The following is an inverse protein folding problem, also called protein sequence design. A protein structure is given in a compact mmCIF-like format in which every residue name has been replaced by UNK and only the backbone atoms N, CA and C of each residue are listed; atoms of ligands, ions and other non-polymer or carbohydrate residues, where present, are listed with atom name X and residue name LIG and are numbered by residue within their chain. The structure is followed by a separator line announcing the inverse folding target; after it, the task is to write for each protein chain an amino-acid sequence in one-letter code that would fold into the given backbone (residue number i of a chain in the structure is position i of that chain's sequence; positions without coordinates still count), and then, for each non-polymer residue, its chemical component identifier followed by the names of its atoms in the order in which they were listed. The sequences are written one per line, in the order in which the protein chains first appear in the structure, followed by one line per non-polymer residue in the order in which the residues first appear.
data_IF_248473103119
#
_entry.id   IF_248473103119
#
_cell.length_a   1.000
_cell.length_b   1.000
_cell.length_c   1.000
_cell.angle_alpha   90.00
_cell.angle_beta   90.00
_cell.angle_gamma   90.00
#
_symmetry.space_group_name_H-M   'P 1'
#
loop_
_entity.id
_entity.type
_entity.pdbx_description
1 polymer ?
#
# COMPACT_ATOMS: atom_id res chain seq x y z
N UNK A 1 15.56 -9.74 -7.00
CA UNK A 1 14.16 -9.29 -7.04
C UNK A 1 13.37 -9.94 -7.70
N UNK A 2 12.16 -9.34 -6.25
CA UNK A 2 10.76 -10.48 -6.73
C UNK A 2 9.87 -9.61 -7.05
N UNK A 3 8.81 -9.45 -7.97
CA UNK A 3 7.73 -9.01 -8.33
C UNK A 3 6.55 -9.22 -6.84
N UNK A 4 6.39 -8.42 -6.54
CA UNK A 4 5.40 -8.56 -4.96
C UNK A 4 4.39 -8.17 -5.47
N UNK A 5 3.10 -9.36 -5.32
CA UNK A 5 1.88 -8.87 -6.03
C UNK A 5 1.11 -8.88 -4.81
N UNK A 6 0.37 -8.04 -4.31
CA UNK A 6 -0.49 -8.48 -3.11
C UNK A 6 -2.02 -7.69 -3.23
N UNK A 7 -2.87 -8.18 -2.43
CA UNK A 7 -4.09 -7.54 -2.53
C UNK A 7 -4.35 -6.85 -1.11
N UNK A 8 -4.97 -5.53 -0.77
CA UNK A 8 -4.66 -5.01 0.53
C UNK A 8 -5.97 -4.43 0.97
N UNK A 9 -6.15 -5.02 2.15
CA UNK A 9 -7.66 -4.47 2.48
C UNK A 9 -7.34 -3.66 4.31
N UNK A 10 -8.04 -2.22 4.20
CA UNK A 10 -8.35 -1.75 4.98
C UNK A 10 -9.34 -2.32 6.09
N UNK A 11 -9.07 -2.68 7.43
CA UNK A 11 -10.33 -3.39 8.49
C UNK A 11 -9.93 -2.63 9.96
N UNK A 12 -10.73 -3.34 10.21
CA UNK A 12 -11.65 -2.72 11.94
C UNK A 12 -10.84 -3.70 13.05
N UNK A 13 -10.26 -4.02 13.95
CA UNK A 13 -9.79 -5.04 14.65
C UNK A 13 -10.48 -6.09 14.46
N UNK A 14 -12.19 -5.85 14.60
CA UNK A 14 -12.71 -7.22 15.03
C UNK A 14 -12.74 -8.14 13.86
N UNK A 15 -12.15 -7.91 12.54
CA UNK A 15 -12.20 -8.35 11.42
C UNK A 15 -10.82 -9.78 11.84
N UNK A 16 -10.17 -9.43 12.67
CA UNK A 16 -8.74 -10.61 13.09
C UNK A 16 -9.42 -11.61 13.75
N UNK A 17 -10.66 -11.91 14.29
CA UNK A 17 -11.22 -13.08 15.06
C UNK A 17 -12.35 -13.63 14.00
N UNK A 18 -13.37 -12.91 13.07
CA UNK A 18 -13.84 -13.62 11.36
C UNK A 18 -12.88 -14.31 11.13
N UNK A 19 -11.49 -13.32 10.67
CA UNK A 19 -10.43 -13.94 9.22
C UNK A 19 -10.35 -15.08 10.05
N UNK A 20 -9.79 -15.30 11.05
CA UNK A 20 -8.64 -16.24 11.95
C UNK A 20 -9.82 -17.79 11.73
N UNK A 21 -10.81 -17.06 12.38
CA UNK A 21 -12.06 -18.57 12.00
C UNK A 21 -11.98 -19.40 10.49
N UNK A 22 -11.97 -18.29 9.46
CA UNK A 22 -12.48 -18.77 8.43
C UNK A 22 -11.02 -19.58 7.54
N UNK A 23 -10.19 -18.76 7.78
CA UNK A 23 -8.81 -19.56 7.66
C UNK A 23 -8.45 -20.78 8.50
N UNK A 24 -9.13 -21.16 8.88
CA UNK A 24 -8.80 -22.67 9.57
C UNK A 24 -10.03 -23.38 8.75
N UNK A 25 -10.52 -23.18 7.33
CA UNK A 25 -11.07 -23.94 6.79
C UNK A 25 -10.07 -24.07 5.70
N UNK A 26 -8.76 -23.68 5.71
CA UNK A 26 -7.70 -23.85 4.32
C UNK A 26 -7.16 -24.84 4.89
N UNK A 27 -6.05 -25.18 3.70
CA UNK A 27 -4.86 -25.92 4.16
C UNK A 27 -3.46 -24.68 4.49
N UNK A 28 -3.66 -24.85 5.78
CA UNK A 28 -2.58 -23.48 6.26
C UNK A 28 -0.75 -24.51 6.30
N UNK A 29 -0.28 -23.96 5.72
CA UNK A 29 0.88 -24.12 5.51
C UNK A 29 1.42 -23.73 7.04
N UNK A 30 1.79 -22.55 7.07
CA UNK A 30 2.36 -22.10 8.55
C UNK A 30 1.36 -21.01 8.95
N UNK A 31 1.65 -20.73 10.40
CA UNK A 31 1.11 -19.95 11.00
C UNK A 31 1.87 -19.28 12.01
N UNK A 32 2.51 -17.81 11.97
CA UNK A 32 2.92 -16.93 12.95
C UNK A 32 2.56 -15.72 13.40
N UNK A 33 3.23 -15.20 14.22
CA UNK A 33 2.78 -13.75 14.97
C UNK A 33 4.16 -13.04 15.14
N UNK A 34 5.11 -12.08 14.72
CA UNK A 34 6.02 -11.44 14.80
C UNK A 34 5.83 -9.94 14.54
N UNK A 35 6.86 -9.33 15.90
CA UNK A 35 6.69 -8.24 15.80
C UNK A 35 7.23 -7.76 14.73
N UNK A 36 7.16 -6.67 13.72
CA UNK A 36 7.78 -5.77 13.08
C UNK A 36 8.05 -4.29 13.03
N UNK A 37 9.38 -4.01 12.92
CA UNK A 37 9.61 -2.51 13.68
C UNK A 37 10.09 -2.10 12.05
N UNK A 38 9.88 -1.14 11.65
CA UNK A 38 10.66 -0.65 10.58
C UNK A 38 10.61 1.08 10.34
N UNK A 39 12.09 1.34 10.24
CA UNK A 39 12.32 2.54 10.16
C UNK A 39 12.45 2.79 8.35
N UNK A 40 11.93 4.05 7.74
CA UNK A 40 11.76 4.50 6.44
C UNK A 40 12.79 5.77 6.32
N UNK A 41 13.20 5.90 5.38
CA UNK A 41 14.32 6.55 4.96
C UNK A 41 14.31 7.10 3.59
N UNK A 42 14.77 8.79 3.61
CA UNK A 42 14.62 9.52 2.25
C UNK A 42 15.52 10.21 2.33
N UNK A 43 15.82 11.22 1.40
CA UNK A 43 16.61 12.06 1.27
C UNK A 43 15.92 13.45 1.52
N UNK A 44 16.60 14.51 2.13
CA UNK A 44 16.02 15.79 2.84
C UNK A 44 15.17 16.07 1.73
N UNK A 45 14.85 16.03 0.58
CA UNK A 45 13.96 16.63 -0.66
C UNK A 45 13.18 15.51 -0.75
N UNK A 46 12.91 14.30 -0.26
CA UNK A 46 12.10 13.21 -0.75
C UNK A 46 12.44 13.02 -1.79
N UNK A 47 13.29 12.60 -2.44
CA UNK A 47 13.84 12.32 -3.83
C UNK A 47 13.14 10.47 -4.02
N UNK A 48 13.41 9.75 -3.00
CA UNK A 48 12.60 8.71 -3.15
C UNK A 48 11.42 8.51 -3.13
N UNK A 49 10.84 9.17 -2.55
CA UNK A 49 8.94 9.28 -2.40
C UNK A 49 8.60 9.93 -3.99
N UNK A 50 9.27 11.30 -4.51
CA UNK A 50 9.13 12.09 -5.86
C UNK A 50 8.79 10.89 -7.07
N UNK A 51 10.03 9.55 -6.95
CA UNK A 51 9.67 8.50 -7.54
C UNK A 51 9.08 7.66 -7.49
N UNK A 52 8.23 7.14 -6.28
CA UNK A 52 7.20 6.34 -5.69
C UNK A 52 7.72 5.47 -5.25
N UNK A 53 9.12 5.77 -4.39
CA UNK A 53 10.00 4.34 -3.75
C UNK A 53 9.77 4.49 -2.41
N UNK A 54 9.87 3.53 -2.07
CA UNK A 54 9.89 3.48 -0.65
C UNK A 54 11.38 2.54 -0.03
N UNK A 55 11.79 3.13 0.64
CA UNK A 55 13.44 2.45 1.62
C UNK A 55 13.10 2.60 2.93
N UNK A 56 12.88 1.38 3.45
CA UNK A 56 13.28 0.82 4.85
C UNK A 56 13.96 -0.16 5.08
N UNK A 57 14.65 0.11 6.38
CA UNK A 57 14.97 -1.10 7.16
C UNK A 57 13.95 -1.42 8.10
N UNK A 58 14.25 -2.97 8.42
CA UNK A 58 13.08 -3.43 8.48
C UNK A 58 13.75 -4.66 10.28
N UNK A 59 13.57 -4.65 10.97
CA UNK A 59 13.97 -5.41 12.01
C UNK A 59 12.62 -6.46 12.48
N UNK A 60 13.28 -7.51 12.24
CA UNK A 60 12.08 -9.08 12.36
C UNK A 60 13.19 -9.65 13.66
N UNK A 61 12.96 -9.32 15.02
CA UNK A 61 13.28 -9.94 15.92
C UNK A 61 15.35 -9.69 16.25
N UNK A 62 16.12 -10.06 15.53
CA UNK A 62 17.36 -9.69 15.26
C UNK A 62 17.96 -9.30 14.28
N UNK A 63 16.89 -9.72 13.22
CA UNK A 63 17.35 -9.73 11.49
C UNK A 63 17.38 -8.44 11.26
N UNK A 64 17.65 -7.44 10.30
CA UNK A 64 17.39 -6.45 9.91
C UNK A 64 17.83 -6.95 8.46
N UNK A 65 16.46 -6.64 7.26
CA UNK A 65 16.86 -6.36 5.85
C UNK A 65 16.08 -4.64 5.09
N UNK A 66 17.23 -4.50 5.00
CA UNK A 66 17.34 -2.95 3.95
C UNK A 66 16.23 -3.56 2.83
N UNK A 67 15.30 -2.60 2.74
CA UNK A 67 14.30 -3.04 1.73
C UNK A 67 13.74 -1.98 0.86
N UNK A 68 14.17 -1.78 -0.59
CA UNK A 68 13.24 -1.04 -1.51
C UNK A 68 12.38 -1.69 -2.31
N UNK A 69 11.12 -0.85 -2.09
CA UNK A 69 10.44 -0.83 -3.31
C UNK A 69 10.32 -0.02 -4.60
N UNK A 70 10.25 -0.39 -5.91
CA UNK A 70 9.96 0.64 -6.67
C UNK A 70 8.45 1.19 -6.89
N UNK A 71 8.91 1.90 -7.66
CA UNK A 71 7.29 2.37 -8.99
C UNK A 71 6.68 1.04 -9.44
N UNK A 72 5.20 0.76 -9.05
CA UNK A 72 4.55 -0.24 -9.88
C UNK A 72 3.12 -0.28 -10.28
N UNK A 73 2.16 -0.86 -10.45
CA UNK A 73 0.85 -0.93 -10.77
C UNK A 73 -0.09 -0.51 -9.23
N UNK A 74 -0.74 -0.37 -9.28
CA UNK A 74 -1.93 0.03 -8.04
C UNK A 74 -3.61 -0.14 -8.44
N UNK A 75 -4.05 -1.07 -8.94
CA UNK A 75 -5.07 -0.90 -9.42
C UNK A 75 -6.49 -1.68 -7.82
N UNK A 76 -7.34 -0.78 -7.57
CA UNK A 76 -8.50 -1.66 -6.71
C UNK A 76 -7.66 -2.66 -5.74
N UNK A 77 -6.95 -1.61 -4.88
CA UNK A 77 -5.98 -2.44 -4.02
C UNK A 77 -5.10 -3.35 -3.97
N UNK A 78 -4.69 -4.19 -5.11
CA UNK A 78 -4.25 -4.91 -5.85
C UNK A 78 -3.02 -4.29 -6.47
N UNK A 79 -1.41 -4.49 -5.76
CA UNK A 79 -0.67 -3.90 -5.91
C UNK A 79 -0.11 -4.81 -7.15
N UNK A 80 1.36 -4.22 -7.92
CA UNK A 80 1.99 -5.08 -8.15
C UNK A 80 3.60 -3.98 -8.18
N UNK A 81 4.48 -4.64 -7.92
CA UNK A 81 5.86 -3.86 -7.85
C UNK A 81 7.01 -4.48 -7.48
N UNK A 82 8.25 -3.82 -7.88
CA UNK A 82 9.48 -4.48 -7.91
C UNK A 82 10.06 -4.31 -6.76
N UNK A 83 10.04 -5.86 -5.39
CA UNK A 83 10.64 -5.25 -4.64
C UNK A 83 12.13 -5.93 -4.30
N UNK A 84 12.87 -5.24 -3.55
CA UNK A 84 14.53 -5.52 -3.73
C UNK A 84 15.29 -5.65 -2.36
N UNK A 85 15.22 -6.57 -1.78
CA UNK A 85 16.33 -6.94 -0.09
C UNK A 85 17.31 -7.16 -0.15
N UNK A 86 18.09 -6.83 1.25
CA UNK A 86 19.56 -6.83 1.53
C UNK A 86 19.92 -7.18 2.70
N UNK A 87 19.94 -8.45 3.56
CA UNK A 87 20.30 -8.54 4.54
C UNK A 87 21.37 -7.79 5.22
N UNK A 88 21.12 -6.78 6.20
CA UNK A 88 22.34 -6.05 7.10
C UNK A 88 22.53 -6.37 8.44
N UNK A 89 23.56 -5.49 8.96
CA UNK A 89 23.63 -6.11 10.31
C UNK A 89 23.05 -5.47 11.78
N UNK A 90 22.59 -4.25 11.30
CA UNK A 90 21.84 -3.18 11.86
C UNK A 90 20.73 -2.04 11.60
N UNK A 91 20.44 -1.47 12.53
CA UNK A 91 19.31 -0.62 12.24
C UNK A 91 20.22 0.77 11.91
N UNK A 92 20.96 0.86 11.11
CA UNK A 92 21.90 2.09 11.08
C UNK A 92 21.03 2.56 9.68
N UNK A 93 21.15 3.83 9.46
CA UNK A 93 21.15 4.71 8.00
C UNK A 93 21.70 4.21 7.02
N UNK A 94 20.83 3.56 6.08
CA UNK A 94 21.45 2.78 5.14
C UNK A 94 22.70 4.15 4.50
N UNK A 95 23.81 2.74 3.71
CA UNK A 95 24.69 4.09 3.06
C UNK A 95 24.78 3.51 1.24
N UNK A 96 24.92 4.36 0.62
CA UNK A 96 24.63 4.87 -0.71
C UNK A 96 25.15 3.60 -1.43
N UNK A 97 25.93 2.67 -0.75
CA UNK A 97 26.33 1.56 -1.37
C UNK A 97 25.40 0.52 -1.51
N UNK A 98 25.29 0.70 -0.25
CA UNK A 98 24.08 -0.46 0.31
C UNK A 98 22.10 -0.39 -0.80
N UNK A 99 22.07 1.07 -0.70
CA UNK A 99 21.26 0.94 -1.30
C UNK A 99 21.08 1.21 -3.33
N UNK A 100 22.32 1.54 -4.04
CA UNK A 100 22.90 1.38 -5.21
C UNK A 100 23.27 -0.58 -5.28
N UNK A 101 23.12 -1.28 -4.69
CA UNK A 101 23.47 -2.94 -4.67
C UNK A 101 21.90 -3.13 -4.75
N UNK A 102 20.95 -2.45 -4.35
CA UNK A 102 19.75 -2.92 -4.31
C UNK A 102 19.20 -2.70 -5.64
N UNK A 103 19.65 -1.18 -6.55
CA UNK A 103 18.69 -0.91 -8.07
C UNK A 103 19.66 0.18 -8.05
N UNK A 104 19.91 0.51 -9.90
CA UNK A 104 20.76 1.29 -10.47
C UNK A 104 19.79 2.66 -10.19
N UNK A 105 20.55 3.74 -9.90
CA UNK A 105 19.67 4.83 -9.85
C UNK A 105 20.38 6.07 -11.05
N UNK A 106 19.67 6.59 -11.32
CA UNK A 106 20.09 7.83 -12.28
C UNK A 106 20.29 9.02 -11.22
N UNK A 107 21.20 9.92 -11.01
CA UNK A 107 21.59 11.29 -10.28
C UNK A 107 20.92 10.94 -8.66
N UNK A 108 21.33 10.28 -7.82
CA UNK A 108 21.28 10.49 -6.58
C UNK A 108 21.61 11.52 -5.91
N UNK A 109 20.75 12.07 -4.79
CA UNK A 109 21.48 13.15 -4.06
C UNK A 109 22.82 13.16 -3.82
N UNK A 110 23.92 14.13 -3.78
CA UNK A 110 25.04 14.19 -2.69
C UNK A 110 24.76 14.38 -1.03
N UNK A 111 23.10 14.50 -0.63
CA UNK A 111 22.95 14.82 0.84
C UNK A 111 22.57 13.15 1.53
N UNK A 112 22.91 13.18 2.52
CA UNK A 112 22.91 11.77 3.65
C UNK A 112 21.10 11.53 3.51
N UNK A 113 21.17 10.08 3.37
CA UNK A 113 19.69 9.47 3.85
C UNK A 113 19.46 9.85 5.57
N UNK A 114 18.16 9.85 5.69
CA UNK A 114 17.74 10.14 7.12
C UNK A 114 15.91 9.62 7.13
N UNK A 115 16.35 9.13 8.47
CA UNK A 115 14.95 8.46 8.83
C UNK A 115 13.70 9.68 8.55
N UNK A 116 12.70 8.93 8.40
CA UNK A 116 11.47 10.11 8.24
C UNK A 116 10.05 9.89 8.87
N UNK A 117 10.24 8.53 8.91
CA UNK A 117 8.87 8.21 9.69
C UNK A 117 9.25 6.59 10.30
N UNK A 118 8.16 5.81 10.76
CA UNK A 118 8.55 4.73 11.55
C UNK A 118 7.15 4.23 11.51
N UNK A 119 7.32 2.54 11.29
CA UNK A 119 5.85 1.87 11.56
C UNK A 119 6.59 0.70 12.72
N UNK A 120 5.49 1.04 13.38
CA UNK A 120 5.54 -0.32 14.80
C UNK A 120 4.60 -0.99 14.71
N UNK A 121 4.12 -2.05 14.26
CA UNK A 121 3.19 -3.79 14.18
C UNK A 121 3.45 -4.82 14.54
N UNK A 122 2.42 -5.68 15.25
CA UNK A 122 2.49 -6.90 15.25
C UNK A 122 2.11 -7.20 13.55
N UNK A 123 2.47 -8.25 13.09
CA UNK A 123 2.27 -9.44 11.90
C UNK A 123 1.50 -10.81 12.55
N UNK A 124 0.27 -10.67 12.08
CA UNK A 124 -0.27 -12.53 12.07
C UNK A 124 -0.58 -12.94 10.84
N UNK A 125 0.39 -13.76 10.60
CA UNK A 125 0.66 -14.56 9.09
C UNK A 125 -0.04 -15.97 9.02
N UNK A 126 -0.50 -16.69 7.71
CA UNK A 126 -0.76 -17.61 7.58
C UNK A 126 -0.33 -18.12 6.31
N UNK A 127 0.64 -18.88 6.13
CA UNK A 127 0.61 -19.48 4.22
C UNK A 127 -0.23 -20.18 4.21
N UNK A 128 -0.91 -20.00 3.14
CA UNK A 128 -1.95 -21.44 2.96
C UNK A 128 -1.89 -21.40 1.44
N UNK A 129 -1.92 -23.12 1.06
CA UNK A 129 -1.82 -23.94 -0.01
C UNK A 129 -3.44 -23.69 -0.55
N UNK A 130 -3.53 -22.68 -1.68
CA UNK A 130 -4.85 -22.75 -2.19
C UNK A 130 -4.61 -23.00 -3.96
N UNK A 131 -5.19 -23.55 -4.36
CA UNK A 131 -5.15 -24.47 -5.56
C UNK A 131 -3.93 -25.01 -6.40
N UNK A 132 -3.14 -24.00 -7.41
CA UNK A 132 -1.87 -23.94 -7.66
C UNK A 132 -1.10 -22.94 -6.55
N UNK A 133 -1.29 -22.26 -6.03
CA UNK A 133 -0.78 -21.13 -5.54
C UNK A 133 -0.32 -21.71 -3.85
N UNK A 134 0.09 -20.36 -3.42
CA UNK A 134 0.72 -20.23 -1.95
C UNK A 134 0.49 -18.95 -1.68
N UNK A 135 -0.51 -18.52 -0.64
CA UNK A 135 -0.67 -17.25 -0.71
C UNK A 135 -0.70 -17.11 1.15
N UNK A 136 0.57 -15.96 1.23
CA UNK A 136 0.62 -15.41 2.20
C UNK A 136 -1.06 -14.35 3.17
N UNK A 137 -1.48 -14.67 4.26
CA UNK A 137 -2.75 -13.70 4.77
C UNK A 137 -2.22 -13.33 5.80
N UNK A 138 -1.90 -11.99 5.63
CA UNK A 138 -1.07 -11.05 6.86
C UNK A 138 -2.16 -9.99 7.34
N UNK A 139 -2.42 -10.24 8.82
CA UNK A 139 -2.97 -9.62 9.30
C UNK A 139 -2.11 -8.29 9.98
N UNK A 140 -1.75 -7.05 10.09
CA UNK A 140 -1.04 -6.33 10.72
C UNK A 140 -1.99 -5.41 11.40
N UNK A 141 -1.53 -4.91 13.06
CA UNK A 141 -1.92 -4.55 14.00
C UNK A 141 -0.85 -3.42 14.65
N UNK A 142 -0.76 -2.01 14.31
CA UNK A 142 0.02 -1.64 15.25
C UNK A 142 -0.39 0.15 14.82
N UNK A 143 1.00 0.84 14.35
CA UNK A 143 0.80 2.19 14.16
C UNK A 143 1.77 2.63 13.50
N UNK A 144 1.86 4.38 12.71
CA UNK A 144 2.80 4.86 12.10
C UNK A 144 2.79 5.87 12.81
N UNK A 145 4.66 6.19 12.81
CA UNK A 145 5.07 7.43 14.00
C UNK A 145 5.91 8.47 12.93
N UNK A 146 5.35 9.38 13.63
CA UNK A 146 5.95 10.50 12.13
C UNK A 146 6.33 11.48 13.41
N UNK A 147 7.30 11.87 13.87
CA UNK A 147 7.51 12.99 15.12
C UNK A 147 6.59 12.75 16.03
N UNK A 148 5.48 13.60 16.61
CA UNK A 148 4.82 13.49 17.30
C UNK A 148 3.49 12.76 16.97
N UNK A 149 3.12 12.73 15.73
CA UNK A 149 2.01 12.59 15.05
C UNK A 149 2.16 10.45 14.92
N UNK A 150 0.69 10.45 15.47
CA UNK A 150 0.86 8.71 14.97
C UNK A 150 -0.85 8.51 14.63
N UNK A 151 -0.40 7.72 13.64
CA UNK A 151 -1.97 6.85 12.69
C UNK A 151 -1.89 5.69 13.06
N UNK A 152 -3.08 4.43 13.12
CA UNK A 152 -3.09 3.46 13.60
C UNK A 152 -2.84 2.48 12.06
N UNK A 153 -2.32 1.28 12.50
CA UNK A 153 -2.36 0.15 11.40
C UNK A 153 -3.33 -0.46 11.48
N UNK A 154 -3.99 -0.92 10.85
CA UNK A 154 -4.91 -2.14 11.19
C UNK A 154 -5.60 -2.57 9.39
N UNK A 155 -4.86 -3.87 9.15
CA UNK A 155 -4.72 -4.02 7.61
C UNK A 155 -4.57 -5.62 7.23
N UNK A 156 -5.41 -5.95 6.65
CA UNK A 156 -5.18 -7.26 6.09
C UNK A 156 -4.12 -7.30 4.47
N UNK A 157 -3.12 -7.64 4.38
CA UNK A 157 -2.60 -8.51 3.18
C UNK A 157 -2.85 -9.65 2.71
N UNK A 158 -3.23 -9.56 1.32
CA UNK A 158 -3.29 -11.03 0.65
C UNK A 158 -2.40 -11.02 0.24
N UNK A 159 -1.04 -11.70 -0.06
CA UNK A 159 0.46 -11.62 -0.87
C UNK A 159 0.20 -13.01 -1.58
N UNK A 160 0.01 -12.60 -2.65
CA UNK A 160 0.42 -14.36 -3.79
C UNK A 160 2.30 -14.35 -3.76
N UNK A 161 2.75 -15.54 -2.84
CA UNK A 161 3.93 -16.30 -3.02
C UNK A 161 4.57 -16.79 -4.21
N UNK A 162 3.66 -17.57 -4.57
CA UNK A 162 3.92 -18.51 -5.46
C UNK A 162 2.05 -18.75 -6.63
N UNK A 163 2.40 -19.07 -7.77
CA UNK A 163 1.26 -19.36 -8.41
C UNK A 163 0.37 -18.43 -9.08
N UNK A 164 -0.81 -18.33 -9.57
CA UNK A 164 -1.52 -17.58 -10.16
C UNK A 164 -2.25 -16.35 -9.53
N UNK A 165 -2.30 -15.08 -10.18
CA UNK A 165 -3.16 -14.10 -9.45
C UNK A 165 -4.77 -14.72 -9.55
N UNK A 166 -5.24 -15.23 -10.41
CA UNK A 166 -6.39 -15.72 -10.30
C UNK A 166 -6.81 -16.17 -9.49
N UNK A 167 -6.05 -17.34 -8.37
CA UNK A 167 -6.11 -17.73 -7.38
C UNK A 167 -6.56 -17.07 -6.16
N UNK A 168 -5.36 -16.15 -6.55
CA UNK A 168 -5.88 -14.97 -4.97
C UNK A 168 -6.97 -14.13 -5.40
N UNK A 169 -7.59 -13.56 -6.40
CA UNK A 169 -8.91 -13.29 -6.25
C UNK A 169 -10.07 -14.20 -6.02
N UNK A 170 -9.91 -15.52 -6.24
CA UNK A 170 -10.64 -16.61 -5.79
C UNK A 170 -10.96 -17.00 -4.55
N UNK A 171 -9.60 -17.05 -4.38
CA UNK A 171 -9.61 -17.14 -2.44
C UNK A 171 -10.06 -15.67 -1.60
N UNK A 172 -9.96 -14.84 -1.74
CA UNK A 172 -10.21 -13.67 -1.25
C UNK A 172 -11.98 -13.82 -1.74
N UNK A 173 -12.40 -13.78 -2.77
CA UNK A 173 -14.02 -13.94 -2.84
C UNK A 173 -14.69 -14.86 -1.99
N UNK A 174 -14.02 -15.58 -1.35
CA UNK A 174 -14.45 -17.17 -0.42
C UNK A 174 -14.53 -16.73 0.89
N UNK A 175 -14.16 -15.72 1.61
CA UNK A 175 -13.81 -14.94 2.64
C UNK A 175 -14.85 -14.17 2.85
N UNK A 176 -15.50 -13.86 4.78
CA UNK A 176 -16.80 -13.55 4.79
C UNK A 176 -16.26 -12.20 4.95
N UNK A 177 -16.54 -10.96 4.45
CA UNK A 177 -15.91 -9.77 4.32
C UNK A 177 -17.30 -9.20 4.86
N UNK A 178 -17.64 -8.45 6.03
CA UNK A 178 -18.94 -8.03 6.53
C UNK A 178 -18.66 -6.35 6.19
N UNK A 179 -18.96 -5.63 6.67
CA UNK A 179 -19.36 -3.78 6.71
C UNK A 179 -17.74 -3.62 7.51
N UNK A 180 -17.47 -2.37 6.86
CA UNK A 180 -16.04 -1.64 7.50
C UNK A 180 -14.94 -2.19 6.45
N UNK A 181 -15.44 -3.18 5.83
CA UNK A 181 -13.49 -3.62 5.01
C UNK A 181 -13.65 -2.89 3.70
N UNK A 182 -12.64 -2.22 3.07
CA UNK A 182 -12.38 -1.86 1.70
C UNK A 182 -11.34 -2.02 1.19
N UNK A 183 -11.14 -2.35 0.27
CA UNK A 183 -9.66 -1.74 -0.40
C UNK A 183 -9.16 -0.83 -0.46
N UNK A 184 -7.50 -1.07 -0.03
CA UNK A 184 -6.87 0.21 0.34
C UNK A 184 -5.48 0.08 -0.86
N UNK A 185 -5.62 1.37 -1.62
CA UNK A 185 -3.90 1.47 -2.59
C UNK A 185 -3.13 2.56 -1.70
N UNK A 186 -3.52 2.61 -0.28
CA UNK A 186 -2.24 3.30 0.69
C UNK A 186 -1.63 2.28 1.10
N UNK A 187 0.09 2.54 0.49
CA UNK A 187 0.81 1.77 1.29
C UNK A 187 0.99 2.08 2.60
N UNK A 188 1.56 1.64 3.62
CA UNK A 188 2.20 2.16 4.92
C UNK A 188 3.37 3.15 4.62
N UNK A 189 3.92 3.27 3.85
CA UNK A 189 4.71 4.04 3.19
C UNK A 189 3.67 5.53 3.12
N UNK A 190 3.12 5.04 2.12
CA UNK A 190 2.52 6.32 1.44
C UNK A 190 1.57 7.45 3.14
N UNK A 191 1.07 6.47 3.33
CA UNK A 191 0.13 7.05 4.74
C UNK A 191 1.28 7.42 5.94
N UNK A 192 2.73 7.04 5.99
CA UNK A 192 3.47 7.82 6.61
C UNK A 192 4.38 8.78 5.80
N UNK A 193 4.79 9.18 5.02
CA UNK A 193 5.01 10.78 4.06
C UNK A 193 3.60 11.75 4.51
N UNK A 194 2.25 10.80 4.18
CA UNK A 194 1.12 11.92 4.81
C UNK A 194 1.01 12.61 5.97
N UNK A 195 1.43 11.58 6.85
CA UNK A 195 1.56 11.76 8.30
C UNK A 195 2.33 12.58 8.65
N UNK A 196 3.39 12.75 8.04
CA UNK A 196 4.65 14.07 8.35
C UNK A 196 4.67 15.01 7.46
N UNK A 197 3.46 15.24 6.56
CA UNK A 197 3.80 16.40 5.64
C UNK A 197 2.28 17.34 5.99
N UNK A 198 2.70 18.59 5.65
CA UNK A 198 1.21 19.05 5.65
C UNK A 198 0.30 18.50 5.20
N UNK A 199 -1.02 18.21 5.06
CA UNK A 199 -2.01 18.19 4.40
C UNK A 199 -2.32 18.62 3.19
N UNK A 200 -1.55 18.33 1.96
CA UNK A 200 -2.18 18.69 0.28
C UNK A 200 -3.18 18.70 0.08
N UNK A 201 -4.04 19.91 0.46
CA UNK A 201 -5.27 19.84 -0.49
C UNK A 201 -5.69 19.53 -1.71
N UNK A 202 -5.99 18.25 -2.48
CA UNK A 202 -5.28 17.88 -3.63
C UNK A 202 -7.23 18.80 -4.49
N UNK A 203 -6.95 19.66 -5.76
CA UNK A 203 -7.93 20.40 -5.76
C UNK A 203 -8.98 19.53 -6.93
N UNK A 204 -9.92 18.85 -6.09
CA UNK A 204 -10.74 17.69 -7.09
C UNK A 204 -11.55 18.07 -8.25
N UNK A 205 -11.90 19.73 -8.09
CA UNK A 205 -12.43 20.12 -9.34
C UNK A 205 -11.37 20.36 -10.66
N UNK A 206 -9.96 21.01 -10.39
CA UNK A 206 -9.49 20.68 -11.07
C UNK A 206 -8.74 19.42 -11.78
N UNK A 207 -9.07 18.60 -11.13
CA UNK A 207 -8.77 17.05 -11.39
C UNK A 207 -9.78 16.77 -12.32
N UNK A 208 -10.74 16.70 -11.91
CA UNK A 208 -12.15 16.05 -12.66
C UNK A 208 -11.80 16.83 -13.96
N UNK A 209 -11.90 18.44 -14.01
CA UNK A 209 -11.76 18.61 -15.60
C UNK A 209 -10.80 18.86 -16.26
N UNK A 210 -9.60 18.35 -16.19
CA UNK A 210 -8.42 17.73 -16.54
C UNK A 210 -8.72 16.52 -17.22
N UNK A 211 -8.79 15.84 -16.42
CA UNK A 211 -9.30 14.62 -16.92
C UNK A 211 -10.89 14.52 -17.91
N UNK A 212 -11.69 15.11 -17.71
CA UNK A 212 -13.21 15.28 -18.87
C UNK A 212 -11.93 16.25 -19.96
N UNK A 213 -11.38 16.84 -20.06
CA UNK A 213 -10.35 17.79 -21.20
C UNK A 213 -9.54 16.30 -21.41
N UNK A 214 -8.77 15.44 -21.00
CA UNK A 214 -8.22 14.75 -21.56
C UNK A 214 -9.06 13.80 -22.54
N UNK A 215 -10.13 13.28 -21.93
CA UNK A 215 -11.28 12.63 -22.78
C UNK A 215 -11.75 13.12 -24.07
N UNK A 216 -12.00 14.51 -23.67
CA UNK A 216 -12.32 14.88 -25.09
C UNK A 216 -11.23 15.45 -26.13
N UNK A 217 -9.77 15.41 -25.85
CA UNK A 217 -8.99 15.78 -26.88
C UNK A 217 -8.38 14.59 -27.63
N UNK A 218 -8.79 13.35 -26.61
CA UNK A 218 -7.99 12.08 -26.49
C UNK A 218 -8.97 11.31 -27.86
N UNK A 219 -8.01 10.45 -28.56
CA UNK A 219 -8.76 9.81 -29.83
C UNK A 219 -9.60 8.69 -29.28
N UNK A 220 -10.24 8.22 -29.70
CA UNK A 220 -10.99 7.35 -29.05
C UNK A 220 -10.55 5.92 -27.82
N UNK A 221 -10.19 6.39 -26.81
CA UNK A 221 -9.82 5.46 -25.82
C UNK A 221 -10.93 4.47 -25.42
N UNK A 222 -10.20 3.21 -25.47
CA UNK A 222 -11.29 2.10 -24.91
C UNK A 222 -12.39 2.66 -23.43
N UNK A 223 -13.24 2.31 -23.97
CA UNK A 223 -14.28 2.28 -22.92
C UNK A 223 -13.74 1.48 -21.63
N UNK A 224 -12.78 0.61 -21.32
CA UNK A 224 -12.44 0.14 -20.05
C UNK A 224 -11.53 0.64 -19.53
N UNK A 225 -10.71 1.64 -20.50
CA UNK A 225 -9.25 2.45 -19.89
C UNK A 225 -10.02 3.72 -19.34
N UNK A 226 -11.21 4.04 -19.67
CA UNK A 226 -11.54 5.31 -19.45
C UNK A 226 -12.50 4.76 -17.73
N UNK A 227 -13.34 3.45 -17.83
CA UNK A 227 -13.54 2.84 -16.77
C UNK A 227 -12.48 2.75 -15.59
N UNK A 228 -11.46 2.53 -16.16
CA UNK A 228 -10.15 2.31 -15.16
C UNK A 228 -9.83 3.44 -14.91
N UNK A 229 -9.72 4.65 -15.26
CA UNK A 229 -9.33 5.90 -15.09
C UNK A 229 -10.17 6.69 -14.04
N UNK A 230 -11.64 6.53 -14.07
CA UNK A 230 -12.61 6.80 -13.14
C UNK A 230 -12.67 5.93 -12.08
N UNK A 231 -12.48 5.03 -11.82
CA UNK A 231 -12.26 4.12 -10.51
C UNK A 231 -11.07 4.45 -9.99
N UNK A 232 -10.52 4.20 -10.77
CA UNK A 232 -8.87 5.22 -10.01
C UNK A 232 -9.08 6.16 -9.59
N UNK A 233 -9.57 7.48 -9.91
CA UNK A 233 -9.96 8.65 -8.98
C UNK A 233 -10.84 8.86 -7.80
N UNK A 234 -11.86 8.24 -8.27
CA UNK A 234 -12.84 7.41 -7.01
C UNK A 234 -11.92 7.02 -6.17
N UNK A 235 -11.08 6.05 -6.38
CA UNK A 235 -10.69 5.32 -4.98
C UNK A 235 -9.61 6.50 -4.37
N UNK A 236 -9.06 6.92 -4.91
CA UNK A 236 -7.88 7.84 -4.76
C UNK A 236 -9.25 9.32 -3.62
N UNK A 237 -10.08 9.68 -4.23
CA UNK A 237 -10.86 10.23 -3.25
C UNK A 237 -10.94 9.89 -1.94
N UNK A 238 -11.65 8.78 -2.07
CA UNK A 238 -12.27 7.70 -0.90
C UNK A 238 -11.00 7.52 0.09
N UNK A 239 -9.93 7.34 -0.37
CA UNK A 239 -8.56 7.33 0.11
C UNK A 239 -8.44 8.31 1.14
N UNK A 240 -8.44 9.52 0.22
CA UNK A 240 -8.56 10.90 0.96
C UNK A 240 -8.97 11.57 2.43
N UNK A 241 -10.32 10.99 1.64
CA UNK A 241 -11.69 11.50 2.55
C UNK A 241 -11.38 10.75 3.70
N UNK A 242 -11.19 9.79 3.91
CA UNK A 242 -10.72 8.91 4.91
C UNK A 242 -9.26 8.90 6.11
N UNK A 243 -8.48 9.73 5.46
CA UNK A 243 -7.34 10.04 5.81
C UNK A 243 -7.38 11.51 6.48
N UNK A 244 -8.25 12.36 5.45
CA UNK A 244 -8.29 13.75 6.05
C UNK A 244 -9.99 14.08 6.28
N UNK A 245 -10.57 13.47 7.46
CA UNK A 245 -12.03 13.65 7.18
C UNK A 245 -12.42 14.95 7.77
N UNK A 246 -12.88 16.27 6.41
CA UNK A 246 -13.15 17.63 6.57
C UNK A 246 -14.48 17.11 5.93
N UNK A 247 -15.30 18.43 6.03
CA UNK A 247 -16.50 18.58 5.33
C UNK A 247 -15.80 19.24 3.60
N UNK A 248 -14.69 19.68 3.40
CA UNK A 248 -14.75 19.61 2.05
C UNK A 248 -14.54 18.33 1.22
N UNK A 249 -14.13 17.38 1.54
CA UNK A 249 -13.25 16.18 0.84
C UNK A 249 -15.33 15.22 0.66
N UNK A 250 -15.70 15.48 2.03
CA UNK A 250 -16.91 14.61 1.47
C UNK A 250 -18.11 15.29 0.67
N UNK A 251 -17.82 16.78 0.42
CA UNK A 251 -18.49 17.49 -0.75
C UNK A 251 -17.93 16.59 -1.67
N UNK A 252 -16.80 16.71 -2.49
CA UNK A 252 -16.39 16.48 -3.22
C UNK A 252 -16.43 14.70 -3.24
N UNK A 253 -16.34 14.07 -2.42
CA UNK A 253 -16.79 13.01 -2.24
C UNK A 253 -18.20 12.39 -3.20
N UNK A 254 -19.45 13.30 -2.76
CA UNK A 254 -20.61 13.06 -3.06
C UNK A 254 -20.65 13.67 -4.79
N UNK A 255 -19.45 14.52 -4.48
CA UNK A 255 -19.67 15.15 -6.08
C UNK A 255 -18.70 14.25 -7.29
N UNK A 256 -18.16 13.10 -6.66
CA UNK A 256 -17.27 12.21 -6.99
C UNK A 256 -18.42 10.87 -7.96
N UNK A 257 -18.75 10.51 -6.84
CA UNK A 257 -19.95 9.50 -6.70
C UNK A 257 -21.10 10.12 -7.63
N UNK A 258 -21.83 11.32 -7.91
CA UNK A 258 -22.43 11.60 -8.81
C UNK A 258 -21.87 11.49 -10.39
N UNK A 259 -20.95 12.15 -10.35
CA UNK A 259 -20.24 11.72 -12.09
C UNK A 259 -19.71 10.11 -11.89
N UNK A 260 -19.33 9.42 -11.67
CA UNK A 260 -19.07 8.28 -11.68
C UNK A 260 -20.46 7.35 -12.11
N UNK A 261 -21.46 7.80 -11.43
CA UNK A 261 -22.80 7.30 -11.74
C UNK A 261 -23.26 7.89 -12.90
N UNK A 262 -23.13 9.32 -13.18
CA UNK A 262 -23.82 9.23 -14.89
C UNK A 262 -22.71 9.17 -15.89
N UNK A 263 -21.38 8.00 -15.42
CA UNK A 263 -20.11 7.42 -16.37
C UNK A 263 -21.25 6.21 -16.93
N UNK A 264 -21.73 5.58 -16.30
CA UNK A 264 -22.56 4.17 -16.43
C UNK A 264 -24.42 4.10 -16.69
#
# INVERSE_FOLDING_TARGET
MSNEVELKLAVTSDAFDTLKTHLNQFNILEQNTVFLGNTYFDYPDHFLAKQKMGLRVRQKNNDFTLTLKTDGKVVGGLHSRPEYNLSIPNNSVPTTEQLTSLCSFENLPSATLQPIFSTDFNRTFWLIAFGASKIEVAFDQGKILSGEKTQPICEIEFELKEGLVSDLFYFVSLLPFEQDIYFSSASKAKRGYQLGSKPLLIDWLNKWRDFLKEEREGSAVDSREQLSAVMKMEQQLIEETLSFPTDVFAFDFMKTVERVGAFF
#
